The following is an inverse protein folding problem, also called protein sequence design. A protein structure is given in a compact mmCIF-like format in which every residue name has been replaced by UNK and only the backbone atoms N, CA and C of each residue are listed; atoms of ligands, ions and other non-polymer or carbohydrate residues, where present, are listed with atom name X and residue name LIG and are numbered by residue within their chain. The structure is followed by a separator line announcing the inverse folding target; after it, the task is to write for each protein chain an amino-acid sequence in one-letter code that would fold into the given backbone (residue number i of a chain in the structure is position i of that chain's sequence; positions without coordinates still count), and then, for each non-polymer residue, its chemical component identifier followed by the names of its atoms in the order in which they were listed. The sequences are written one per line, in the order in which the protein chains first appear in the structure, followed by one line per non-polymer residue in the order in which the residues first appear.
data_IF_402760768927
#
_entry.id   IF_402760768927
#
_cell.length_a   1.000
_cell.length_b   1.000
_cell.length_c   1.000
_cell.angle_alpha   90.00
_cell.angle_beta   90.00
_cell.angle_gamma   90.00
#
_symmetry.space_group_name_H-M   'P 1'
#
loop_
_entity.id
_entity.type
_entity.pdbx_description
1 polymer ?
#
# COMPACT_ATOMS: atom_id res chain seq x y z
N UNK A 1 -6.76 -17.43 -4.94
CA UNK A 1 -5.58 -16.23 -5.00
C UNK A 1 -5.74 -15.83 -3.86
N UNK A 2 -6.70 -15.06 -3.21
CA UNK A 2 -6.10 -14.08 -2.19
C UNK A 2 -4.95 -14.68 -1.03
N UNK A 3 -4.70 -15.68 -0.83
CA UNK A 3 -3.52 -16.12 -0.06
C UNK A 3 -2.31 -15.90 -0.93
N UNK A 4 -2.16 -16.16 -2.18
CA UNK A 4 -0.96 -16.04 -2.97
C UNK A 4 -1.05 -14.78 -2.88
N UNK A 5 -1.59 -13.73 -2.86
CA UNK A 5 -1.32 -12.34 -2.96
C UNK A 5 -0.83 -11.73 -1.79
N UNK A 6 -1.85 -12.26 -0.53
CA UNK A 6 -0.73 -11.97 1.09
C UNK A 6 0.87 -12.44 0.82
N UNK A 7 1.21 -13.48 0.32
CA UNK A 7 2.59 -14.09 0.59
C UNK A 7 3.36 -12.95 -0.52
N UNK A 8 2.52 -12.37 -1.50
CA UNK A 8 3.47 -11.57 -2.51
C UNK A 8 3.41 -9.92 -2.03
N UNK A 9 2.36 -9.76 -1.37
CA UNK A 9 2.56 -8.25 -0.67
C UNK A 9 3.12 -8.04 0.38
N UNK A 10 3.64 -8.70 1.25
CA UNK A 10 4.88 -9.33 2.35
C UNK A 10 6.08 -9.17 2.19
N UNK A 11 6.20 -9.80 0.70
CA UNK A 11 7.11 -10.20 -0.30
C UNK A 11 7.69 -8.85 -0.38
N UNK A 12 6.94 -8.09 -1.13
CA UNK A 12 7.10 -6.81 -1.73
C UNK A 12 7.49 -5.60 -0.93
N UNK A 13 6.87 -5.73 0.58
CA UNK A 13 6.91 -4.90 1.32
C UNK A 13 8.43 -5.02 2.27
N UNK A 14 8.60 -6.07 2.40
CA UNK A 14 9.71 -6.39 3.25
C UNK A 14 11.58 -6.23 1.85
N UNK A 15 10.84 -6.66 1.12
CA UNK A 15 11.92 -5.92 0.00
C UNK A 15 11.92 -4.68 -0.14
N UNK A 16 10.91 -3.90 -0.15
CA UNK A 16 11.27 -2.40 -0.38
C UNK A 16 11.98 -1.88 0.60
N UNK A 17 11.80 -1.98 2.07
CA UNK A 17 12.34 -1.59 3.24
C UNK A 17 14.01 -2.60 3.33
N UNK A 18 14.03 -3.87 3.09
CA UNK A 18 15.16 -4.19 2.43
C UNK A 18 15.93 -3.24 1.52
N UNK A 19 15.63 -3.28 0.43
CA UNK A 19 16.45 -2.52 -0.63
C UNK A 19 16.51 -0.87 -0.10
N UNK A 20 15.19 -0.47 0.11
CA UNK A 20 15.12 1.15 -0.01
C UNK A 20 16.20 1.45 1.13
N UNK A 21 15.87 1.02 2.35
CA UNK A 21 16.85 1.07 3.86
C UNK A 21 18.32 0.96 3.89
N UNK A 22 18.80 -0.24 3.37
CA UNK A 22 19.86 -0.78 2.24
C UNK A 22 20.38 0.46 1.95
N UNK A 23 19.76 1.06 0.54
CA UNK A 23 20.50 1.71 -0.21
C UNK A 23 20.75 2.99 0.30
N UNK A 24 19.58 3.39 1.25
CA UNK A 24 19.74 4.87 1.71
C UNK A 24 20.67 5.39 2.46
N UNK A 25 21.58 3.77 3.48
CA UNK A 25 22.13 4.09 3.85
C UNK A 25 23.22 3.71 3.32
N UNK A 26 23.94 3.17 2.29
CA UNK A 26 25.31 2.90 1.75
C UNK A 26 25.72 4.01 0.64
N UNK A 27 24.74 4.80 0.01
CA UNK A 27 24.63 5.44 -0.80
C UNK A 27 24.91 6.53 -1.01
N UNK A 28 25.08 7.69 -1.54
CA UNK A 28 26.02 8.79 -1.48
C UNK A 28 23.99 9.70 -1.61
N UNK A 29 23.05 9.19 -2.23
CA UNK A 29 21.94 9.63 -2.38
C UNK A 29 21.05 9.43 -1.40
N UNK A 30 20.13 10.71 -0.71
CA UNK A 30 19.49 10.19 0.44
C UNK A 30 17.97 10.83 0.14
N UNK A 31 17.16 9.83 1.15
CA UNK A 31 15.54 10.16 0.69
C UNK A 31 15.28 11.77 0.41
N UNK A 32 15.79 12.85 1.14
CA UNK A 32 14.99 14.10 0.68
C UNK A 32 15.35 14.49 -0.80
N UNK A 33 16.80 14.19 -1.24
CA UNK A 33 16.82 14.25 -2.64
C UNK A 33 16.52 13.53 -3.11
N UNK A 34 15.86 12.32 -2.90
CA UNK A 34 15.25 11.55 -3.97
C UNK A 34 13.56 11.62 -3.85
N UNK A 35 13.34 12.50 -3.29
CA UNK A 35 11.72 13.02 -3.05
C UNK A 35 12.03 14.34 -3.97
N UNK A 36 12.94 15.09 -3.88
CA UNK A 36 13.13 16.46 -4.66
C UNK A 36 13.37 16.09 -5.48
N UNK A 37 13.87 14.94 -6.43
CA UNK A 37 14.30 14.81 -7.79
C UNK A 37 12.79 13.60 -8.49
N UNK A 38 11.55 13.04 -7.85
CA UNK A 38 11.04 12.69 -8.03
C UNK A 38 9.82 13.51 -8.42
N UNK A 39 9.68 14.86 -7.31
CA UNK A 39 9.01 16.53 -7.75
C UNK A 39 9.66 16.75 -8.95
N UNK A 40 10.64 17.05 -8.87
CA UNK A 40 11.07 17.78 -10.50
C UNK A 40 10.80 17.33 -11.81
N UNK A 41 9.94 16.08 -11.45
CA UNK A 41 9.42 15.48 -13.03
C UNK A 41 8.08 16.43 -13.22
N UNK A 42 7.58 16.77 -12.45
CA UNK A 42 6.34 17.86 -12.48
C UNK A 42 5.43 17.02 -12.34
N UNK A 43 4.87 15.82 -12.03
CA UNK A 43 3.87 14.80 -12.34
C UNK A 43 2.76 15.28 -12.10
N UNK A 44 1.54 14.78 -12.78
CA UNK A 44 0.36 15.64 -12.34
C UNK A 44 -0.10 14.82 -11.31
N UNK A 45 -1.06 15.19 -10.19
CA UNK A 45 -1.30 14.77 -8.62
C UNK A 45 -1.77 13.62 -8.92
N UNK A 46 -2.92 13.23 -9.74
CA UNK A 46 -3.35 11.91 -10.34
C UNK A 46 -2.59 10.69 -10.27
N UNK A 47 -1.07 11.04 -10.89
CA UNK A 47 -0.41 9.69 -11.27
C UNK A 47 0.52 10.00 -10.06
N UNK A 48 0.56 10.90 -9.87
CA UNK A 48 1.47 10.45 -7.97
C UNK A 48 0.37 9.92 -6.92
N UNK A 49 -0.77 10.06 -6.58
CA UNK A 49 -2.39 9.83 -6.34
C UNK A 49 -2.26 7.94 -6.30
N UNK A 50 -1.94 7.78 -7.87
CA UNK A 50 -2.30 6.00 -7.86
C UNK A 50 -0.84 5.35 -7.58
N UNK A 51 0.75 5.91 -7.51
CA UNK A 51 1.35 5.29 -6.77
C UNK A 51 1.26 5.57 -5.39
N UNK A 52 0.46 6.51 -4.55
CA UNK A 52 0.48 6.45 -3.10
C UNK A 52 -0.08 5.51 -3.01
N UNK A 53 -1.68 4.94 -3.84
CA UNK A 53 -2.37 3.55 -3.87
C UNK A 53 -1.91 2.48 -3.76
N UNK A 54 -1.11 2.29 -4.37
CA UNK A 54 -0.05 1.11 -5.14
C UNK A 54 0.90 0.93 -4.06
N UNK A 55 1.41 1.96 -3.55
CA UNK A 55 1.71 1.67 -1.91
C UNK A 55 0.58 1.31 -0.48
N UNK A 56 -0.18 1.66 -0.68
CA UNK A 56 -0.99 1.79 0.67
C UNK A 56 -1.24 0.81 0.42
N UNK A 57 -2.45 0.40 -0.56
CA UNK A 57 -3.43 -1.11 -0.85
C UNK A 57 -2.26 -2.30 -0.12
N UNK A 58 -1.26 -2.71 -0.71
CA UNK A 58 -0.79 -3.63 0.06
C UNK A 58 -0.60 -4.06 1.76
N UNK A 59 0.15 -2.49 2.43
CA UNK A 59 -0.52 -2.42 3.79
C UNK A 59 -1.79 -2.82 4.29
N UNK A 60 -2.53 -2.00 4.00
CA UNK A 60 -4.09 -2.23 4.17
C UNK A 60 -4.33 -3.75 4.16
N UNK A 61 -4.27 -4.20 2.56
CA UNK A 61 -4.73 -6.18 2.32
C UNK A 61 -3.81 -6.83 3.43
N UNK A 62 -2.21 -6.51 3.61
CA UNK A 62 -1.73 -7.43 4.19
C UNK A 62 -2.37 -7.53 5.43
N UNK A 63 -2.30 -6.33 6.24
CA UNK A 63 -2.87 -6.17 7.62
C UNK A 63 -4.16 -7.21 7.92
N UNK A 64 -5.11 -6.56 6.78
CA UNK A 64 -6.74 -7.34 7.21
C UNK A 64 -6.16 -8.77 6.92
N UNK A 65 -5.79 -8.86 5.83
CA UNK A 65 -5.79 -10.69 5.68
C UNK A 65 -4.93 -11.11 6.22
N UNK A 66 -4.24 -10.84 7.02
CA UNK A 66 -3.50 -11.45 8.14
C UNK A 66 -4.19 -11.72 9.82
N UNK A 67 -4.88 -10.76 10.19
CA UNK A 67 -5.59 -10.85 10.83
C UNK A 67 -6.94 -11.92 10.95
N UNK A 68 -7.33 -12.36 9.17
CA UNK A 68 -8.14 -12.84 9.02
C UNK A 68 -7.14 -14.37 8.87
N UNK A 69 -5.89 -14.53 9.01
CA UNK A 69 -5.45 -15.38 8.73
C UNK A 69 -5.07 -15.98 10.46
N UNK A 70 -4.64 -14.94 11.20
CA UNK A 70 -4.77 -15.42 12.62
C UNK A 70 -6.06 -15.84 13.02
N UNK A 71 -7.37 -15.74 12.37
CA UNK A 71 -8.46 -16.11 12.51
C UNK A 71 -8.91 -17.62 12.08
N UNK A 72 -7.87 -17.96 11.00
CA UNK A 72 -7.85 -18.96 10.46
C UNK A 72 -6.96 -19.87 11.30
N UNK A 73 -6.17 -19.84 12.02
CA UNK A 73 -5.20 -20.39 12.86
C UNK A 73 -5.77 -20.81 14.20
N UNK A 74 -7.21 -19.56 14.50
CA UNK A 74 -7.71 -20.03 15.35
C UNK A 74 -9.32 -21.04 15.82
N UNK A 75 -8.85 -21.27 14.32
CA UNK A 75 -10.57 -21.79 13.27
C UNK A 75 -11.51 -21.42 13.36
N UNK A 76 -11.31 -20.01 13.38
CA UNK A 76 -12.73 -18.44 13.23
C UNK A 76 -12.92 -18.47 11.81
N UNK A 77 -13.67 -18.73 11.00
CA UNK A 77 -14.57 -18.27 9.72
C UNK A 77 -13.96 -19.42 8.80
N UNK A 78 -13.53 -20.50 9.26
CA UNK A 78 -13.59 -21.99 7.87
C UNK A 78 -14.52 -22.78 8.41
N UNK A 79 -15.75 -22.86 9.33
CA UNK A 79 -17.13 -24.07 9.77
C UNK A 79 -17.79 -23.93 7.99
N UNK A 80 -17.51 -23.27 6.61
CA UNK A 80 -17.69 -23.28 5.42
C UNK A 80 -17.33 -22.50 4.35
N UNK A 81 -16.74 -22.81 3.49
CA UNK A 81 -16.82 -22.04 2.45
C UNK A 81 -17.15 -20.50 2.06
N UNK A 82 -18.64 -20.47 2.38
CA UNK A 82 -19.19 -19.28 2.13
C UNK A 82 -18.74 -18.04 3.32
N UNK A 83 -18.27 -18.76 4.52
CA UNK A 83 -17.36 -17.57 5.67
C UNK A 83 -16.06 -17.24 4.81
N UNK A 84 -15.82 -18.59 4.47
CA UNK A 84 -13.93 -17.77 3.72
C UNK A 84 -14.23 -17.04 2.77
N UNK A 85 -15.28 -16.80 1.72
CA UNK A 85 -15.35 -15.87 0.54
C UNK A 85 -15.36 -14.93 1.07
N UNK A 86 -16.84 -14.66 1.84
CA UNK A 86 -16.90 -13.22 2.48
C UNK A 86 -16.26 -12.68 3.23
N UNK A 87 -15.23 -13.00 3.86
CA UNK A 87 -14.31 -12.69 4.72
C UNK A 87 -12.83 -12.30 3.42
N UNK A 88 -13.15 -13.38 2.68
CA UNK A 88 -12.26 -12.57 1.34
C UNK A 88 -12.62 -11.39 0.67
N UNK A 89 -13.80 -11.45 0.62
CA UNK A 89 -14.53 -9.83 0.12
C UNK A 89 -14.11 -8.76 0.78
N UNK A 90 -14.62 -9.28 1.96
CA UNK A 90 -14.85 -7.86 3.19
C UNK A 90 -13.33 -7.24 3.58
N UNK A 91 -12.03 -8.07 3.10
CA UNK A 91 -10.89 -7.69 3.35
C UNK A 91 -10.23 -7.00 2.13
N UNK A 92 -10.69 -7.39 0.91
CA UNK A 92 -10.24 -6.77 -0.61
C UNK A 92 -11.02 -5.47 -0.68
N UNK A 93 -12.07 -5.37 0.18
CA UNK A 93 -13.27 -4.34 -0.29
C UNK A 93 -12.44 -2.67 0.83
N UNK A 94 -11.78 -3.08 1.84
CA UNK A 94 -11.72 -2.83 3.28
C UNK A 94 -10.45 -1.97 2.91
N UNK A 95 -9.45 -3.00 2.45
CA UNK A 95 -8.21 -2.17 1.82
C UNK A 95 -8.11 -1.52 1.00
N UNK A 96 -9.28 -1.24 -0.01
CA UNK A 96 -9.41 -0.73 -0.68
C UNK A 96 -9.87 0.52 -0.64
N UNK A 97 -10.94 0.72 0.58
CA UNK A 97 -11.28 1.90 1.16
C UNK A 97 -10.05 2.62 2.17
N UNK A 98 -9.90 2.07 2.52
CA UNK A 98 -8.76 2.29 3.46
C UNK A 98 -7.57 3.15 2.65
N UNK A 99 -7.21 2.18 1.91
CA UNK A 99 -6.15 2.75 1.04
C UNK A 99 -6.64 3.69 -0.12
N UNK A 100 -7.82 4.35 -0.15
CA UNK A 100 -8.46 5.05 -1.17
C UNK A 100 -8.40 6.33 -0.22
N UNK A 101 -8.82 6.52 0.94
CA UNK A 101 -9.20 7.32 2.05
C UNK A 101 -8.07 7.71 2.49
N UNK A 102 -6.96 7.18 2.90
CA UNK A 102 -5.23 7.45 3.04
C UNK A 102 -5.18 8.59 1.99
N UNK A 103 -4.93 8.29 0.34
CA UNK A 103 -4.58 8.91 -0.52
C UNK A 103 -5.70 10.58 -0.93
N UNK A 104 -6.69 9.72 -0.67
CA UNK A 104 -7.39 11.34 -1.07
C UNK A 104 -7.37 12.13 0.20
N UNK A 105 -6.93 11.96 1.69
CA UNK A 105 -6.84 12.86 2.43
C UNK A 105 -5.03 13.59 2.26
N UNK A 106 -4.50 12.86 1.39
CA UNK A 106 -2.94 13.24 1.12
C UNK A 106 -3.41 13.82 -0.43
N UNK A 107 -4.17 14.10 -1.13
CA UNK A 107 -4.39 15.29 -2.09
C UNK A 107 -4.27 17.07 -2.15
N UNK A 108 -3.13 17.39 -3.13
CA UNK A 108 -3.09 18.45 -2.76
C UNK A 108 -3.61 19.18 -3.07
N UNK A 109 -4.18 20.08 -1.81
CA UNK A 109 -5.34 21.47 -1.62
C UNK A 109 -4.94 22.60 -1.95
N UNK A 110 -3.28 23.17 -2.00
CA UNK A 110 -3.02 24.26 -2.53
C UNK A 110 -2.70 24.78 -4.04
N UNK A 111 -3.03 25.91 -3.89
CA UNK A 111 -3.08 26.54 -5.57
C UNK A 111 -1.75 26.95 -5.71
N UNK A 112 -0.99 26.80 -5.54
CA UNK A 112 0.47 27.24 -5.86
C UNK A 112 1.37 26.20 -6.48
N UNK A 113 0.74 24.54 -6.14
CA UNK A 113 1.05 23.43 -6.59
C UNK A 113 0.77 23.63 -8.25
N UNK A 114 -0.36 24.29 -8.41
CA UNK A 114 -0.98 24.34 -9.37
C UNK A 114 -0.01 25.36 -10.75
N UNK A 115 0.57 26.05 -10.26
CA UNK A 115 0.92 27.36 -11.04
C UNK A 115 2.90 27.14 -11.26
N UNK A 116 3.11 25.71 -10.82
CA UNK A 116 4.36 25.58 -11.42
C UNK A 116 4.70 23.74 -12.33
N UNK A 117 3.22 23.30 -12.47
CA UNK A 117 3.28 22.57 -13.65
C UNK A 117 2.69 23.47 -14.91
#
# INVERSE_FOLDING_TARGET
MVSGFHRISGCVMAGTLLFGGVGFALLPFNFTQFVEYIRSWNLHPVITSVFKFIIAYPIAFHTLNGIRFIGFDMAKGVDNIGQIYKGGYLVLALAAIIAAYAVFNAWPTNKEAQRTA
#
